data_IF_585100222535
#
_entry.id   IF_585100222535
#
_cell.length_a   1.000
_cell.length_b   1.000
_cell.length_c   1.000
_cell.angle_alpha   90.00
_cell.angle_beta   90.00
_cell.angle_gamma   90.00
#
_symmetry.space_group_name_H-M   'P 1'
#
loop_
_entity.id
_entity.type
_entity.pdbx_description
1 polymer ?
#
# COMPACT_ATOMS: atom_id res chain seq x y z
N UNK A 1 6.95 -12.44 -7.66
CA UNK A 1 7.80 -12.27 -6.09
C UNK A 1 6.51 -12.01 -5.57
N UNK A 2 5.41 -12.55 -4.48
CA UNK A 2 4.66 -11.95 -3.79
C UNK A 2 5.22 -12.17 -2.35
N UNK A 3 4.56 -11.81 -1.30
CA UNK A 3 5.18 -11.72 -0.16
C UNK A 3 3.74 -11.31 1.03
N UNK A 4 3.52 -12.56 1.75
CA UNK A 4 2.01 -12.42 2.90
C UNK A 4 3.17 -12.76 4.01
N UNK A 5 2.45 -11.79 5.28
CA UNK A 5 2.65 -12.10 6.57
C UNK A 5 1.54 -12.66 7.02
N UNK A 6 1.68 -14.18 7.87
CA UNK A 6 0.64 -14.58 8.31
C UNK A 6 0.84 -15.00 9.98
N UNK A 7 -0.32 -15.28 10.90
CA UNK A 7 0.12 -16.26 11.55
C UNK A 7 -0.21 -17.63 11.51
N UNK A 8 0.27 -18.65 12.46
CA UNK A 8 0.05 -19.77 12.29
C UNK A 8 -0.75 -20.30 13.28
N UNK A 9 -1.38 -21.02 13.58
CA UNK A 9 -2.62 -21.82 14.79
C UNK A 9 -1.35 -21.63 16.34
N UNK A 10 -0.54 -21.36 16.28
CA UNK A 10 -0.10 -21.39 17.22
C UNK A 10 0.25 -19.84 17.72
N UNK A 11 -0.21 -19.16 16.94
CA UNK A 11 0.14 -17.81 16.91
C UNK A 11 1.54 -17.33 16.75
N UNK A 12 2.35 -17.95 16.25
CA UNK A 12 3.83 -17.42 15.53
C UNK A 12 3.46 -16.88 14.43
N UNK A 13 4.27 -15.56 14.29
CA UNK A 13 4.67 -14.79 12.99
C UNK A 13 5.38 -15.46 12.20
N UNK A 14 5.05 -14.90 11.06
CA UNK A 14 5.86 -15.36 9.52
C UNK A 14 5.46 -14.84 8.57
N UNK A 15 6.83 -14.73 7.54
CA UNK A 15 6.55 -14.06 6.03
C UNK A 15 7.04 -15.48 4.73
N UNK A 16 5.81 -15.52 4.33
CA UNK A 16 5.84 -16.51 3.52
C UNK A 16 5.60 -15.65 1.69
N UNK A 17 6.60 -16.60 0.84
CA UNK A 17 6.29 -16.36 -0.62
C UNK A 17 5.19 -16.94 -1.05
N UNK A 18 3.97 -16.58 -2.31
CA UNK A 18 3.07 -17.51 -2.79
C UNK A 18 3.64 -17.85 -4.16
N UNK A 19 3.23 -19.48 -4.08
CA UNK A 19 3.71 -20.00 -5.06
C UNK A 19 3.48 -19.97 -6.13
N UNK A 20 3.85 -20.95 -7.63
CA UNK A 20 3.79 -20.43 -8.70
C UNK A 20 2.07 -20.31 -9.00
N UNK A 21 1.18 -21.54 -8.00
CA UNK A 21 -0.02 -22.21 -8.66
C UNK A 21 -0.81 -20.88 -7.49
N UNK A 22 -0.33 -20.29 -6.85
CA UNK A 22 -1.29 -18.98 -6.12
C UNK A 22 -1.83 -19.33 -4.86
N UNK A 23 -1.65 -20.91 -4.62
CA UNK A 23 -2.56 -21.83 -3.61
C UNK A 23 -1.61 -21.90 -2.09
N UNK A 24 -0.42 -21.52 -2.16
CA UNK A 24 0.50 -22.08 -1.58
C UNK A 24 0.80 -20.48 -0.67
N UNK A 25 1.66 -20.80 0.66
CA UNK A 25 3.16 -20.22 1.19
C UNK A 25 4.13 -20.67 0.90
N UNK A 26 5.02 -20.51 0.84
CA UNK A 26 6.75 -21.25 0.91
C UNK A 26 6.87 -19.98 2.70
N UNK A 27 7.29 -20.74 3.55
CA UNK A 27 7.43 -20.38 4.74
C UNK A 27 9.00 -19.70 4.57
N UNK A 28 9.54 -18.45 4.54
CA UNK A 28 10.78 -18.13 5.25
C UNK A 28 11.50 -18.18 6.09
N UNK A 29 12.40 -19.01 6.68
CA UNK A 29 13.31 -19.12 7.58
C UNK A 29 13.67 -18.07 8.17
N UNK A 30 13.13 -17.61 9.25
CA UNK A 30 14.22 -16.82 10.33
C UNK A 30 13.44 -15.05 9.69
N UNK A 31 12.66 -14.88 9.74
CA UNK A 31 11.64 -14.24 9.19
C UNK A 31 10.54 -13.71 9.35
N UNK A 32 10.58 -12.79 10.93
CA UNK A 32 8.64 -12.67 11.06
C UNK A 32 8.04 -11.62 10.18
N UNK A 33 8.71 -10.91 9.96
CA UNK A 33 8.42 -9.42 8.62
C UNK A 33 8.64 -9.23 7.61
N UNK A 34 7.74 -8.76 6.42
CA UNK A 34 8.63 -8.06 5.27
C UNK A 34 9.61 -6.78 5.65
N UNK A 35 8.94 -6.09 6.77
CA UNK A 35 9.94 -5.09 7.06
C UNK A 35 11.43 -5.87 7.45
N UNK A 36 11.44 -6.30 8.30
CA UNK A 36 13.01 -7.16 9.16
C UNK A 36 13.70 -7.55 7.55
N UNK A 37 12.91 -8.75 6.41
CA UNK A 37 13.60 -9.15 5.21
C UNK A 37 14.13 -7.87 4.36
N UNK A 38 13.12 -6.64 4.13
CA UNK A 38 13.37 -5.63 3.37
C UNK A 38 14.95 -5.18 4.17
N UNK A 39 14.85 -4.70 5.28
CA UNK A 39 15.92 -3.90 5.97
C UNK A 39 17.55 -4.93 6.23
N UNK A 40 17.24 -6.70 6.27
CA UNK A 40 18.31 -7.47 5.85
C UNK A 40 18.74 -7.10 4.46
N UNK A 41 17.77 -7.17 3.32
CA UNK A 41 18.38 -7.13 1.99
C UNK A 41 19.00 -5.62 2.03
N UNK A 42 18.40 -4.82 2.64
CA UNK A 42 19.37 -2.76 2.59
C UNK A 42 20.46 -3.21 3.09
N UNK A 43 20.81 -4.05 4.33
CA UNK A 43 21.77 -4.03 5.15
C UNK A 43 23.02 -5.03 4.26
N UNK A 44 22.19 -6.05 3.59
CA UNK A 44 23.55 -6.82 2.68
C UNK A 44 23.70 -6.61 1.24
N UNK A 45 23.21 -5.52 0.86
CA UNK A 45 23.46 -4.95 -0.30
C UNK A 45 22.86 -5.39 -1.49
N UNK A 46 21.80 -6.33 -1.15
CA UNK A 46 21.35 -7.46 -1.95
C UNK A 46 19.78 -7.04 -1.87
N UNK A 47 19.42 -8.07 -2.90
CA UNK A 47 17.70 -7.89 -3.83
C UNK A 47 16.97 -8.77 -2.96
N UNK A 48 15.77 -8.10 -2.22
CA UNK A 48 14.37 -9.02 -1.54
C UNK A 48 14.72 -10.34 -2.19
N UNK A 49 14.48 -10.42 -3.30
CA UNK A 49 14.44 -11.60 -4.43
C UNK A 49 15.28 -12.58 -3.54
N UNK A 50 16.72 -12.75 -4.12
CA UNK A 50 17.87 -12.76 -3.40
C UNK A 50 17.84 -13.16 -1.96
N UNK A 51 17.68 -12.72 -1.19
CA UNK A 51 17.18 -13.10 0.06
C UNK A 51 16.06 -13.87 0.58
N UNK A 52 15.07 -13.87 0.19
CA UNK A 52 13.74 -14.54 -0.49
C UNK A 52 14.22 -16.16 -0.67
N UNK A 53 15.18 -16.35 -2.08
CA UNK A 53 15.12 -17.17 -2.47
C UNK A 53 16.39 -18.15 -1.63
N UNK A 54 17.45 -17.30 -0.42
CA UNK A 54 18.25 -17.94 0.54
C UNK A 54 17.19 -18.47 1.81
N UNK A 55 16.27 -17.64 2.19
CA UNK A 55 15.44 -18.01 3.45
C UNK A 55 14.61 -19.02 3.03
N UNK A 56 14.41 -19.43 1.83
CA UNK A 56 13.08 -20.37 1.19
C UNK A 56 13.40 -22.11 2.10
N UNK A 57 12.74 -22.23 3.05
CA UNK A 57 12.76 -23.28 3.71
C UNK A 57 12.30 -24.46 3.25
N UNK A 58 11.45 -24.63 2.65
CA UNK A 58 10.67 -25.66 1.54
C UNK A 58 8.71 -25.95 2.47
N UNK A 59 8.99 -25.28 3.56
CA UNK A 59 7.97 -25.87 3.94
C UNK A 59 6.95 -25.16 3.67
N UNK A 60 5.75 -25.34 3.71
CA UNK A 60 4.47 -24.74 2.74
C UNK A 60 2.90 -25.23 3.59
N UNK A 61 2.51 -24.01 3.59
CA UNK A 61 1.02 -23.60 4.14
C UNK A 61 -0.48 -23.29 3.25
N UNK A 62 -1.14 -23.93 3.42
CA UNK A 62 -2.52 -23.57 2.60
C UNK A 62 -3.11 -22.03 2.53
N UNK A 63 -2.20 -21.43 2.12
CA UNK A 63 -2.99 -19.79 1.74
C UNK A 63 -4.07 -19.53 1.75
N UNK A 64 -5.39 -20.45 1.03
CA UNK A 64 -6.31 -19.72 1.11
C UNK A 64 -7.08 -19.98 2.33
N UNK A 65 -6.81 -20.98 3.06
CA UNK A 65 -6.92 -21.55 4.74
C UNK A 65 -6.61 -20.69 5.24
N UNK A 66 -5.26 -20.01 5.89
CA UNK A 66 -4.92 -18.49 6.40
C UNK A 66 -6.00 -17.46 5.66
N UNK A 67 -6.32 -17.48 4.56
CA UNK A 67 -7.40 -15.99 4.14
C UNK A 67 -8.39 -16.21 5.41
N UNK A 68 -9.08 -17.51 4.57
CA UNK A 68 -10.72 -17.74 5.77
C UNK A 68 -10.65 -17.82 6.94
N UNK A 69 -9.27 -18.08 7.66
CA UNK A 69 -9.13 -18.36 9.16
C UNK A 69 -8.98 -16.84 10.06
N UNK A 70 -8.58 -15.84 8.69
CA UNK A 70 -8.20 -14.06 8.85
C UNK A 70 -6.92 -14.39 9.73
N UNK A 71 -6.27 -14.84 9.27
CA UNK A 71 -4.56 -15.33 9.62
C UNK A 71 -3.50 -14.21 8.88
N UNK A 72 -3.40 -13.87 7.88
CA UNK A 72 -3.55 -12.60 7.15
C UNK A 72 -3.22 -11.39 7.83
N UNK A 73 -1.92 -11.57 7.64
CA UNK A 73 -1.46 -10.08 8.26
C UNK A 73 -1.71 -8.41 7.25
N UNK A 74 -1.51 -7.43 7.66
CA UNK A 74 -1.00 -6.82 6.86
C UNK A 74 0.24 -6.59 5.71
N UNK A 75 0.13 -6.63 4.63
CA UNK A 75 1.57 -6.65 4.08
C UNK A 75 3.16 -6.04 4.43
N UNK A 76 2.99 -4.68 5.13
CA UNK A 76 4.18 -4.25 5.69
C UNK A 76 3.40 -3.97 7.31
N UNK A 77 4.18 -3.82 8.18
CA UNK A 77 3.92 -2.82 9.54
C UNK A 77 4.96 -2.55 10.16
N UNK A 78 4.90 -1.41 11.04
CA UNK A 78 6.39 -0.89 12.21
C UNK A 78 6.21 -1.36 13.23
N UNK A 79 6.92 -1.78 14.16
CA UNK A 79 6.57 -1.25 15.65
C UNK A 79 6.25 -0.48 16.16
N UNK A 80 7.02 0.45 15.45
CA UNK A 80 6.37 1.74 16.06
C UNK A 80 5.54 2.52 14.90
N UNK A 81 4.34 2.31 15.16
CA UNK A 81 3.09 2.92 13.86
C UNK A 81 3.25 4.06 13.75
N UNK A 82 4.04 5.24 14.31
CA UNK A 82 4.16 6.73 13.84
C UNK A 82 5.46 6.73 12.95
N UNK A 83 6.35 5.69 12.51
CA UNK A 83 7.29 5.66 11.70
C UNK A 83 6.51 5.31 10.14
N UNK A 84 5.59 4.52 10.49
CA UNK A 84 4.78 4.20 8.98
C UNK A 84 3.86 4.83 8.63
N UNK A 85 4.12 5.87 8.04
CA UNK A 85 3.62 6.92 7.32
C UNK A 85 2.92 6.62 6.07
N UNK A 86 1.54 6.60 5.97
CA UNK A 86 0.24 6.03 4.84
C UNK A 86 0.09 7.72 3.85
N UNK A 87 0.50 7.68 3.22
CA UNK A 87 -0.08 8.85 2.39
C UNK A 87 -0.58 8.68 1.27
N UNK A 88 -1.88 9.38 0.36
CA UNK A 88 -2.55 8.86 -0.83
C UNK A 88 -2.23 10.36 -1.81
N UNK A 89 -2.48 9.74 -2.96
CA UNK A 89 -2.51 10.66 -4.02
C UNK A 89 -3.72 10.94 -4.71
N UNK A 90 -5.11 11.54 -4.76
CA UNK A 90 -6.27 12.04 -5.53
C UNK A 90 -6.21 12.08 -7.11
N UNK A 91 -7.00 12.19 -7.48
CA UNK A 91 -7.02 13.10 -9.07
C UNK A 91 -6.06 12.09 -9.92
N UNK A 92 -6.15 10.89 -9.77
CA UNK A 92 -4.99 10.25 -10.46
C UNK A 92 -6.07 9.29 -11.21
N UNK A 93 -7.26 9.21 -11.35
CA UNK A 93 -8.21 8.48 -12.83
C UNK A 93 -9.23 9.65 -12.69
N UNK A 94 -9.89 9.35 -14.29
CA UNK A 94 -10.67 10.43 -15.08
C UNK A 94 -11.66 10.41 -14.72
N UNK A 95 -12.57 9.35 -13.87
CA UNK A 95 -13.60 9.35 -13.28
C UNK A 95 -13.80 10.29 -11.50
N UNK A 96 -12.63 10.40 -10.91
CA UNK A 96 -12.43 11.19 -9.93
C UNK A 96 -12.93 12.85 -10.22
N UNK A 97 -12.01 12.97 -11.04
CA UNK A 97 -11.83 14.51 -11.47
C UNK A 97 -12.94 15.44 -12.55
N UNK A 98 -13.87 13.94 -13.25
CA UNK A 98 -14.99 14.39 -13.66
C UNK A 98 -16.16 14.17 -12.78
N UNK A 99 -16.27 13.42 -11.83
CA UNK A 99 -17.10 13.29 -10.38
C UNK A 99 -17.16 14.85 -9.75
N UNK A 100 -15.65 15.38 -9.22
CA UNK A 100 -15.61 16.73 -8.62
C UNK A 100 -16.64 17.71 -9.26
N UNK A 101 -15.79 17.57 -10.42
CA UNK A 101 -16.18 19.02 -11.18
C UNK A 101 -18.20 18.86 -11.42
N UNK A 102 -18.54 17.83 -11.99
CA UNK A 102 -20.16 18.22 -11.83
C UNK A 102 -20.04 18.59 -10.92
N UNK A 103 -19.81 18.16 -9.50
CA UNK A 103 -20.61 18.29 -8.02
C UNK A 103 -19.79 20.39 -7.95
N UNK A 104 -19.02 20.69 -8.67
CA UNK A 104 -18.70 21.88 -8.88
C UNK A 104 -19.54 23.24 -8.85
N UNK A 105 -19.97 22.70 -10.37
CA UNK A 105 -20.93 22.94 -11.30
C UNK A 105 -22.52 22.90 -10.70
N UNK A 106 -22.86 21.94 -9.89
CA UNK A 106 -24.07 21.81 -9.37
C UNK A 106 -24.14 22.76 -8.35
N UNK A 107 -22.60 23.20 -7.52
CA UNK A 107 -22.77 23.99 -6.18
C UNK A 107 -22.37 25.48 -6.36
N UNK A 108 -21.84 25.58 -7.71
CA UNK A 108 -21.56 27.46 -8.34
C UNK A 108 -22.29 27.54 -9.54
N UNK A 109 -23.13 26.72 -9.82
CA UNK A 109 -23.72 27.43 -10.87
C UNK A 109 -23.07 26.66 -12.76
N UNK A 110 -23.75 26.70 -13.80
CA UNK A 110 -23.36 26.71 -15.20
C UNK A 110 -22.39 27.40 -15.78
N UNK A 111 -22.28 28.94 -15.28
CA UNK A 111 -21.18 29.25 -15.65
C UNK A 111 -19.77 29.62 -14.24
N UNK A 112 -19.60 29.09 -13.87
CA UNK A 112 -18.68 28.50 -12.89
C UNK A 112 -17.44 28.14 -13.85
N UNK A 113 -16.37 28.22 -13.26
CA UNK A 113 -15.01 28.21 -13.88
C UNK A 113 -14.41 26.73 -13.32
N UNK A 114 -13.84 26.02 -14.53
CA UNK A 114 -13.44 24.99 -13.92
C UNK A 114 -12.64 24.91 -12.09
N UNK A 115 -12.86 23.66 -11.42
CA UNK A 115 -12.70 23.67 -10.42
C UNK A 115 -10.96 23.53 -10.47
N UNK A 116 -10.61 23.41 -9.06
CA UNK A 116 -9.19 23.25 -8.84
C UNK A 116 -8.72 21.72 -8.93
N UNK A 117 -9.44 21.03 -8.52
CA UNK A 117 -9.30 19.81 -8.89
C UNK A 117 -9.17 19.15 -10.36
N UNK A 118 -10.27 19.84 -11.16
CA UNK A 118 -9.73 19.13 -12.52
C UNK A 118 -8.69 20.15 -13.33
N UNK A 119 -8.07 21.23 -12.68
CA UNK A 119 -6.95 22.14 -12.76
C UNK A 119 -6.08 21.52 -12.92
N UNK A 120 -5.63 20.61 -11.43
CA UNK A 120 -4.84 20.08 -10.98
C UNK A 120 -4.80 18.72 -11.64
N UNK A 121 -6.03 18.05 -12.42
CA UNK A 121 -5.84 16.61 -12.91
C UNK A 121 -5.22 16.99 -14.48
N UNK A 122 -5.63 17.85 -15.08
CA UNK A 122 -4.98 18.58 -16.55
C UNK A 122 -3.16 18.93 -16.65
N UNK A 123 -2.79 19.40 -15.45
CA UNK A 123 -1.65 20.14 -15.28
C UNK A 123 -1.14 18.48 -15.06
N UNK A 124 -1.39 17.23 -14.72
CA UNK A 124 -1.15 15.92 -14.14
C UNK A 124 -0.57 15.33 -16.34
N UNK A 125 -1.82 15.49 -16.74
CA UNK A 125 -2.08 14.88 -18.23
C UNK A 125 -0.69 15.38 -18.85
N UNK A 126 -0.61 16.78 -18.90
CA UNK A 126 0.29 17.58 -19.89
C UNK A 126 1.98 17.49 -19.41
N UNK A 127 1.97 17.86 -18.16
CA UNK A 127 3.27 17.55 -17.49
C UNK A 127 3.45 16.48 -16.19
N UNK A 128 2.56 15.65 -15.98
CA UNK A 128 2.93 14.96 -14.94
C UNK A 128 3.89 13.72 -15.41
N UNK A 129 4.35 13.79 -16.47
CA UNK A 129 5.50 12.46 -16.53
C UNK A 129 6.50 12.96 -17.20
N UNK A 130 7.23 13.37 -16.41
CA UNK A 130 8.58 14.17 -16.96
C UNK A 130 9.63 13.37 -17.66
N UNK A 131 10.69 13.85 -18.39
CA UNK A 131 11.46 12.74 -18.34
C UNK A 131 12.37 12.62 -17.87
N UNK A 132 13.76 11.49 -17.89
CA UNK A 132 14.37 11.21 -16.83
C UNK A 132 15.18 12.65 -16.50
N UNK A 133 15.06 13.12 -15.06
CA UNK A 133 16.23 14.18 -14.71
C UNK A 133 15.86 15.10 -14.64
N UNK A 134 14.04 15.60 -15.10
CA UNK A 134 12.91 16.30 -15.82
C UNK A 134 11.87 16.60 -14.20
N UNK A 135 11.91 17.55 -13.68
CA UNK A 135 10.68 17.68 -12.82
C UNK A 135 9.63 17.90 -13.18
N UNK A 136 8.39 17.24 -12.87
CA UNK A 136 7.38 16.79 -13.25
C UNK A 136 6.47 18.52 -12.71
N UNK A 137 4.82 18.04 -12.50
CA UNK A 137 4.45 18.58 -12.15
C UNK A 137 3.65 17.94 -10.95
N UNK A 138 3.16 19.62 -9.84
CA UNK A 138 3.06 18.59 -8.48
C UNK A 138 1.78 18.16 -8.71
N UNK A 139 1.40 16.88 -7.85
CA UNK A 139 0.35 16.20 -7.68
C UNK A 139 -0.37 16.67 -6.31
N UNK A 140 -1.52 16.32 -6.02
CA UNK A 140 -2.31 16.10 -5.15
C UNK A 140 -1.52 15.56 -4.04
N UNK A 141 -1.48 15.67 -3.33
CA UNK A 141 -0.53 14.31 -2.37
C UNK A 141 -1.46 14.85 -0.45
N UNK A 142 -1.58 13.92 0.17
CA UNK A 142 -2.27 13.64 1.28
C UNK A 142 -1.15 12.86 2.32
N UNK A 143 -1.71 13.27 3.78
CA UNK A 143 -1.01 12.43 4.81
C UNK A 143 -2.85 11.78 5.47
N UNK A 144 -2.75 10.66 5.22
CA UNK A 144 -4.16 9.67 5.78
C UNK A 144 -3.56 9.34 6.72
N UNK A 145 -2.53 8.95 7.68
CA UNK A 145 -2.46 8.86 8.77
C UNK A 145 -0.53 8.00 8.99
N UNK A 146 -1.15 7.04 10.00
CA UNK A 146 0.38 6.27 10.80
C UNK A 146 -0.04 4.79 10.76
N UNK A 147 0.40 4.05 10.80
CA UNK A 147 0.27 2.51 10.63
C UNK A 147 -0.83 2.21 11.62
N UNK A 148 -1.45 3.10 12.56
CA UNK A 148 -3.01 2.23 13.33
C UNK A 148 -3.59 2.60 12.94
N UNK A 149 -3.95 3.06 11.32
CA UNK A 149 -5.07 3.17 9.92
C UNK A 149 -4.76 2.29 9.75
N UNK A 150 -3.87 1.30 9.84
CA UNK A 150 -4.19 -0.24 8.70
C UNK A 150 -4.56 -1.17 9.24
N UNK A 151 -5.65 -2.10 8.36
CA UNK A 151 -6.06 -3.32 9.26
C UNK A 151 -5.87 -4.44 8.21
N UNK A 152 -6.13 -5.66 8.62
CA UNK A 152 -5.64 -6.85 7.72
C UNK A 152 -6.77 -7.17 7.00
N UNK A 153 -6.42 -7.73 5.85
CA UNK A 153 -7.62 -8.38 5.02
C UNK A 153 -8.37 -9.34 5.32
N UNK A 154 -9.74 -8.48 5.20
CA UNK A 154 -10.76 -9.59 6.15
C UNK A 154 -11.00 -9.12 7.57
N UNK A 155 -10.33 -7.76 7.87
CA UNK A 155 -10.70 -7.32 9.13
C UNK A 155 -11.71 -6.21 8.86
N UNK A 156 -13.12 -6.07 10.27
CA UNK A 156 -13.54 -4.61 10.19
C UNK A 156 -12.80 -3.25 9.84
N UNK A 157 -13.31 -2.53 9.00
CA UNK A 157 -13.00 -1.51 8.63
C UNK A 157 -13.74 -0.80 10.37
N UNK A 158 -13.00 -0.25 10.85
CA UNK A 158 -13.18 1.10 11.69
C UNK A 158 -13.80 2.40 11.45
N UNK A 159 -15.46 2.65 11.77
CA UNK A 159 -16.12 3.58 11.76
C UNK A 159 -16.55 4.88 13.18
N UNK A 160 -15.82 5.74 12.66
CA UNK A 160 -15.69 6.41 13.94
C UNK A 160 -17.51 6.89 14.30
N UNK A 161 -17.91 6.48 15.56
CA UNK A 161 -19.76 6.52 15.91
C UNK A 161 -20.32 7.91 15.42
N UNK A 162 -19.97 8.90 15.07
CA UNK A 162 -20.35 10.26 14.35
C UNK A 162 -20.57 10.75 13.00
N UNK A 163 -19.90 9.52 12.60
CA UNK A 163 -19.64 9.15 10.93
C UNK A 163 -21.18 9.14 10.14
N UNK A 164 -21.36 10.05 9.36
CA UNK A 164 -22.64 10.27 9.01
C UNK A 164 -22.78 9.55 7.30
N UNK A 165 -21.81 9.08 7.35
CA UNK A 165 -21.29 8.01 5.96
C UNK A 165 -19.61 7.13 5.72
N UNK A 166 -19.81 6.59 5.01
CA UNK A 166 -18.37 6.38 4.44
C UNK A 166 -18.00 5.71 3.11
N UNK A 167 -17.19 5.61 2.47
CA UNK A 167 -17.10 5.16 1.48
C UNK A 167 -15.88 4.33 1.15
N UNK A 168 -15.42 3.33 0.26
CA UNK A 168 -14.33 2.49 0.55
C UNK A 168 -13.33 3.64 -1.52
N UNK A 169 -12.26 3.53 -1.40
CA UNK A 169 -11.61 3.66 -2.18
C UNK A 169 -10.63 2.93 -2.54
N UNK A 170 -10.67 1.81 -3.80
CA UNK A 170 -10.02 0.63 -4.23
C UNK A 170 -8.95 1.35 -4.86
N UNK A 171 -7.62 1.60 -4.26
CA UNK A 171 -6.27 2.04 -4.62
C UNK A 171 -5.04 1.31 -5.15
N UNK A 172 -4.09 1.51 -5.87
CA UNK A 172 -2.84 0.79 -5.81
C UNK A 172 -1.62 1.61 -4.91
N UNK A 173 -1.34 0.49 -4.01
CA UNK A 173 -0.12 1.09 -2.96
C UNK A 173 1.06 0.53 -3.33
N UNK A 174 2.03 1.66 -3.86
CA UNK A 174 3.60 1.24 -3.12
C UNK A 174 3.73 1.92 -2.12
N UNK A 175 4.64 0.51 -1.93
CA UNK A 175 5.52 0.50 -0.60
C UNK A 175 7.03 0.64 -1.00
N UNK A 176 7.55 1.39 0.33
CA UNK A 176 9.03 1.89 0.07
C UNK A 176 9.65 1.71 1.72
N UNK A 177 11.08 1.35 2.13
CA UNK A 177 11.39 1.57 2.92
C UNK A 177 12.80 3.05 2.48
N UNK A 178 13.10 3.73 3.37
CA UNK A 178 13.85 4.74 3.44
C UNK A 178 15.33 4.06 4.04
N UNK A 179 16.40 3.48 3.40
CA UNK A 179 17.50 3.24 3.80
C UNK A 179 18.75 4.30 4.96
N UNK A 180 19.14 3.33 5.81
CA UNK A 180 20.00 4.36 6.22
C UNK A 180 21.14 5.37 5.49
N UNK A 181 21.42 5.18 4.31
CA UNK A 181 21.41 6.54 3.43
C UNK A 181 20.80 7.48 3.00
N UNK A 182 19.45 7.16 3.19
CA UNK A 182 18.30 8.46 3.07
C UNK A 182 17.96 7.66 1.65
N UNK A 183 17.90 6.84 0.97
CA UNK A 183 17.33 6.07 0.08
C UNK A 183 16.07 5.27 -0.36
N UNK A 184 15.12 5.81 -1.02
CA UNK A 184 14.02 4.90 -1.00
C UNK A 184 14.26 3.52 -1.79
#
# INVERSE_FOLDING_TARGET
MRLVQFNLPDGSRHVGCVSADGDQLHILLGTDTVLELATAAVAEGRSIASVVEERNGGEKVDYDQLLREGRVLVPVDHPEPARFLITGTGLTHTGSAAARDKMHVLTHGEDAGESDSLRIFRMGLEGGKPAPGELGVQPEWFFKGVGTCVVPPGAALPLPAFAKAGAEEAEIVGLYLNGPDGRP
#
